data_IF_076043720008
#
_entry.id   IF_076043720008
#
_cell.length_a   1.000
_cell.length_b   1.000
_cell.length_c   1.000
_cell.angle_alpha   90.00
_cell.angle_beta   90.00
_cell.angle_gamma   90.00
#
_symmetry.space_group_name_H-M   'P 1'
#
loop_
_entity.id
_entity.type
_entity.pdbx_description
1 polymer ?
#
# COMPACT_ATOMS: atom_id res chain seq x y z
N UNK A 1 3.31 -0.31 6.35
CA UNK A 1 2.69 -0.19 7.55
C UNK A 1 1.21 -0.17 7.37
N UNK A 2 0.17 -0.83 8.16
CA UNK A 2 -0.94 -1.45 8.06
C UNK A 2 -1.28 -0.53 9.20
N UNK A 3 -1.70 0.72 9.08
CA UNK A 3 -2.46 1.75 10.00
C UNK A 3 -3.71 1.55 10.22
N UNK A 4 -4.48 2.03 11.66
CA UNK A 4 -5.47 1.75 11.95
C UNK A 4 -6.41 3.03 11.44
N UNK A 5 -7.88 2.68 10.87
CA UNK A 5 -8.60 4.02 10.35
C UNK A 5 -9.19 4.58 11.88
N UNK A 6 -8.71 5.84 11.79
CA UNK A 6 -8.97 6.58 12.94
C UNK A 6 -11.06 6.77 12.94
N UNK A 7 -11.31 6.47 13.94
CA UNK A 7 -12.73 6.91 13.94
C UNK A 7 -13.33 7.93 14.33
N UNK A 8 -14.42 8.74 13.97
CA UNK A 8 -15.06 9.98 14.12
C UNK A 8 -14.98 10.52 15.15
N UNK A 9 -15.34 9.74 16.47
CA UNK A 9 -15.04 10.30 17.76
C UNK A 9 -13.88 10.35 18.22
N UNK A 10 -12.68 9.85 18.16
CA UNK A 10 -11.35 10.43 17.98
C UNK A 10 -11.21 11.85 16.91
N UNK A 11 -11.44 11.50 16.09
CA UNK A 11 -11.11 12.89 15.52
C UNK A 11 -12.02 14.12 15.86
N UNK A 12 -13.50 13.90 16.49
CA UNK A 12 -13.72 15.21 17.54
C UNK A 12 -13.40 15.33 18.87
N UNK A 13 -12.72 14.16 19.63
CA UNK A 13 -11.76 14.30 20.71
C UNK A 13 -10.29 14.45 20.62
N UNK A 14 -10.37 14.69 19.42
CA UNK A 14 -8.74 15.66 19.22
C UNK A 14 -9.14 17.15 18.80
N UNK A 15 -10.02 17.17 18.01
CA UNK A 15 -10.26 18.95 17.31
C UNK A 15 -9.59 18.80 16.25
N UNK A 16 -9.61 17.93 15.07
CA UNK A 16 -8.92 17.29 14.01
C UNK A 16 -10.37 18.06 13.14
N UNK A 17 -10.42 18.90 12.16
CA UNK A 17 -11.12 19.13 11.12
C UNK A 17 -11.14 19.00 10.04
N UNK A 18 -10.36 17.59 9.75
CA UNK A 18 -10.34 16.97 8.64
C UNK A 18 -10.67 15.51 8.29
N UNK A 19 -11.38 15.12 7.52
CA UNK A 19 -11.61 13.29 7.50
C UNK A 19 -10.60 13.29 6.06
N UNK A 20 -10.43 11.81 5.96
CA UNK A 20 -9.43 11.23 4.87
C UNK A 20 -10.35 10.71 3.86
N UNK A 21 -10.32 10.75 2.61
CA UNK A 21 -11.08 10.28 1.72
C UNK A 21 -10.01 8.85 1.03
N UNK A 22 -11.00 7.77 1.54
CA UNK A 22 -9.46 6.69 1.14
C UNK A 22 -10.15 5.47 0.16
N UNK A 23 -9.48 5.26 -0.51
CA UNK A 23 -9.53 3.72 -1.43
C UNK A 23 -10.58 2.68 -0.98
N UNK A 24 -10.79 2.10 -1.83
CA UNK A 24 -11.86 0.88 -1.29
C UNK A 24 -10.86 -0.45 -1.00
N UNK A 25 -9.63 -0.02 -1.54
CA UNK A 25 -8.64 -1.23 -0.54
C UNK A 25 -7.77 -0.50 0.16
N UNK A 26 -6.63 -1.89 1.01
CA UNK A 26 -5.63 -1.59 1.49
C UNK A 26 -4.78 -1.54 0.62
N UNK A 27 -3.01 -1.43 1.64
CA UNK A 27 -2.16 -1.37 0.92
C UNK A 27 -1.33 -2.78 0.04
N UNK A 28 -1.67 -3.74 0.90
CA UNK A 28 -2.33 -5.21 0.23
C UNK A 28 -3.07 -5.38 -1.38
N UNK A 29 -3.55 -4.67 -1.45
CA UNK A 29 -4.82 -5.09 -2.25
C UNK A 29 -5.76 -5.63 -2.12
N UNK A 30 -6.04 -5.55 -0.64
CA UNK A 30 -7.36 -6.11 -0.24
C UNK A 30 -8.36 -5.28 -0.03
N UNK A 31 -10.08 -5.80 0.03
CA UNK A 31 -11.01 -4.57 -0.07
C UNK A 31 -11.05 -4.77 1.78
N UNK A 32 -11.59 -3.39 1.55
CA UNK A 32 -11.90 -2.73 3.14
C UNK A 32 -13.13 -3.02 3.39
N UNK A 33 -13.72 -4.37 3.68
CA UNK A 33 -15.09 -4.95 4.07
C UNK A 33 -14.83 -6.01 4.93
N UNK A 34 -16.25 -6.19 4.98
CA UNK A 34 -16.21 -7.82 5.61
C UNK A 34 -15.51 -7.99 7.04
N UNK A 35 -15.49 -7.00 8.05
CA UNK A 35 -14.26 -6.61 8.98
C UNK A 35 -14.54 -8.10 10.16
N UNK A 36 -13.42 -8.70 9.72
CA UNK A 36 -13.09 -9.60 10.98
C UNK A 36 -12.40 -9.09 12.42
N UNK A 37 -13.22 -9.70 13.54
CA UNK A 37 -11.73 -9.57 14.71
C UNK A 37 -10.31 -10.05 14.46
N UNK A 38 -9.42 -9.92 14.80
CA UNK A 38 -8.31 -10.03 15.00
C UNK A 38 -7.85 -9.46 16.23
N UNK A 39 -7.33 -10.72 17.02
CA UNK A 39 -6.92 -10.10 18.35
C UNK A 39 -4.88 -9.68 18.19
N UNK A 40 -4.27 -8.36 18.29
CA UNK A 40 -3.09 -8.52 18.41
C UNK A 40 -2.30 -9.81 19.26
N UNK A 41 -0.84 -9.74 18.92
CA UNK A 41 0.09 -10.69 19.85
C UNK A 41 -0.14 -10.30 21.71
N UNK A 42 -0.78 -9.83 21.92
CA UNK A 42 -0.33 -8.75 23.28
C UNK A 42 -1.97 -8.62 23.62
N UNK A 43 -2.48 -9.13 22.63
CA UNK A 43 -4.47 -9.41 23.33
C UNK A 43 -5.21 -8.20 22.80
N UNK A 44 -4.65 -7.27 22.44
CA UNK A 44 -5.60 -5.92 21.71
C UNK A 44 -6.25 -6.31 20.55
N UNK A 45 -7.75 -6.23 21.39
CA UNK A 45 -8.64 -6.45 20.03
C UNK A 45 -8.49 -5.45 18.68
N UNK A 46 -8.29 -5.57 17.45
CA UNK A 46 -9.00 -5.33 16.18
C UNK A 46 -9.67 -5.76 15.53
N UNK A 47 -9.88 -4.81 14.28
CA UNK A 47 -10.69 -5.45 13.40
C UNK A 47 -9.90 -5.43 11.47
N UNK A 48 -10.25 -6.95 11.15
CA UNK A 48 -9.43 -6.71 10.07
C UNK A 48 -9.95 -6.85 8.70
N UNK A 49 -9.70 -6.56 8.06
CA UNK A 49 -10.45 -6.31 6.62
C UNK A 49 -10.68 -7.79 6.12
N UNK A 50 -11.86 -8.58 5.95
CA UNK A 50 -12.14 -10.02 5.77
C UNK A 50 -11.45 -10.86 4.83
N UNK A 51 -11.09 -10.21 3.58
CA UNK A 51 -10.08 -10.82 2.40
C UNK A 51 -8.55 -10.93 2.82
N UNK A 52 -8.21 -10.02 4.32
CA UNK A 52 -6.89 -10.27 4.98
C UNK A 52 -6.38 -12.01 5.04
N UNK A 53 -5.48 -12.94 5.18
CA UNK A 53 -5.10 -13.89 5.09
C UNK A 53 -3.45 -13.61 5.91
N UNK A 54 -3.33 -14.87 7.15
CA UNK A 54 -2.43 -14.35 7.62
C UNK A 54 -1.41 -16.06 7.82
N UNK A 55 -0.21 -16.16 8.24
CA UNK A 55 0.54 -17.31 8.45
C UNK A 55 1.14 -17.11 9.89
N UNK A 56 1.52 -17.92 11.14
CA UNK A 56 2.68 -17.52 11.79
C UNK A 56 3.62 -19.20 11.37
N UNK A 57 4.54 -18.78 11.65
CA UNK A 57 5.59 -19.32 11.66
C UNK A 57 6.50 -19.38 12.97
N UNK A 58 7.67 -20.57 13.46
CA UNK A 58 7.72 -21.13 14.61
C UNK A 58 8.18 -20.26 15.41
N UNK A 59 9.06 -18.76 14.70
CA UNK A 59 9.15 -17.70 15.96
C UNK A 59 8.34 -17.20 16.52
N UNK A 60 6.87 -17.08 16.02
CA UNK A 60 5.61 -16.63 16.51
C UNK A 60 5.43 -15.23 15.13
N UNK A 61 6.40 -14.93 14.64
CA UNK A 61 6.09 -13.66 13.99
C UNK A 61 4.98 -14.26 12.50
N UNK A 62 4.27 -12.82 12.08
CA UNK A 62 3.10 -13.39 11.58
C UNK A 62 3.59 -12.13 10.11
N UNK A 63 3.00 -13.17 9.48
CA UNK A 63 2.76 -13.08 8.08
C UNK A 63 1.64 -12.47 7.28
N UNK A 64 1.64 -11.98 6.47
CA UNK A 64 0.28 -11.51 5.56
C UNK A 64 0.90 -11.78 3.95
N UNK A 65 -0.23 -11.97 3.04
CA UNK A 65 -0.22 -11.54 1.77
C UNK A 65 -0.40 -10.79 0.82
N UNK A 66 -0.01 -10.44 -0.56
CA UNK A 66 -0.98 -9.39 -1.16
C UNK A 66 -2.04 -9.86 -2.03
N UNK A 67 -3.35 -9.16 -1.86
CA UNK A 67 -4.31 -9.51 -2.33
C UNK A 67 -5.06 -10.97 -1.34
N UNK A 68 -5.04 -11.24 -0.09
CA UNK A 68 -4.77 -12.21 0.09
C UNK A 68 -4.55 -13.80 0.13
N UNK A 69 -3.49 -13.53 -0.88
CA UNK A 69 -3.67 -15.42 -1.78
C UNK A 69 -2.70 -15.84 -1.17
N UNK A 70 -2.75 -16.21 -0.37
CA UNK A 70 -1.53 -17.72 0.17
C UNK A 70 -0.96 -18.35 -0.43
N UNK A 71 -1.41 -18.35 -2.04
CA UNK A 71 -0.61 -19.72 -3.03
C UNK A 71 0.74 -18.57 -3.51
N UNK A 72 0.76 -17.50 -3.15
CA UNK A 72 2.09 -17.07 -3.79
C UNK A 72 3.25 -16.25 -1.86
N UNK A 73 4.21 -15.82 -2.36
CA UNK A 73 5.10 -15.67 -1.32
C UNK A 73 4.32 -13.95 0.17
N UNK A 74 4.33 -14.27 0.75
CA UNK A 74 3.60 -13.18 1.53
C UNK A 74 4.93 -11.86 1.24
N UNK A 75 3.83 -11.12 1.74
CA UNK A 75 4.36 -9.55 1.08
C UNK A 75 4.79 -8.28 2.20
N UNK A 76 4.00 -8.87 3.47
CA UNK A 76 4.48 -8.44 4.77
C UNK A 76 5.17 -9.11 5.85
N UNK A 77 5.72 -8.45 6.94
CA UNK A 77 5.84 -9.41 8.46
C UNK A 77 6.10 -8.60 9.73
N UNK A 78 4.81 -8.97 11.06
CA UNK A 78 5.36 -8.82 11.85
C UNK A 78 5.99 -9.55 12.87
N UNK A 79 7.37 -9.10 13.55
CA UNK A 79 7.69 -9.85 14.16
C UNK A 79 6.65 -10.64 15.80
N UNK A 80 7.07 -11.47 16.53
CA UNK A 80 6.34 -11.70 17.32
C UNK A 80 6.07 -10.90 18.56
N UNK A 81 7.37 -9.97 18.30
CA UNK A 81 7.07 -8.35 19.81
C UNK A 81 6.82 -7.65 19.20
N UNK A 82 6.36 -7.41 17.72
CA UNK A 82 6.20 -6.52 17.06
C UNK A 82 4.87 -6.45 17.02
N UNK A 83 4.43 -4.87 16.58
CA UNK A 83 2.82 -4.27 16.34
C UNK A 83 2.86 -3.30 14.81
N UNK A 84 3.34 -3.58 13.95
CA UNK A 84 3.04 -3.41 13.03
C UNK A 84 4.09 -4.51 12.16
N UNK A 85 3.36 -4.03 10.53
CA UNK A 85 3.72 -4.78 9.61
C UNK A 85 4.83 -4.27 8.69
N UNK A 86 5.95 -4.65 8.33
CA UNK A 86 6.65 -4.47 7.70
C UNK A 86 7.09 -4.90 6.44
N UNK A 87 7.81 -4.25 5.45
CA UNK A 87 7.20 -4.71 3.96
C UNK A 87 8.55 -5.90 3.91
N UNK A 88 7.62 -7.05 3.04
CA UNK A 88 9.11 -7.79 2.56
C UNK A 88 9.47 -7.58 1.37
N UNK A 89 10.74 -7.05 0.68
CA UNK A 89 10.99 -6.97 -0.19
C UNK A 89 11.13 -8.25 -0.98
N UNK A 90 10.06 -8.58 -2.02
CA UNK A 90 10.70 -10.11 -3.14
C UNK A 90 11.15 -9.98 -4.63
N UNK A 91 11.26 -8.48 -4.55
CA UNK A 91 12.03 -8.07 -5.88
C UNK A 91 13.49 -8.87 -5.52
N UNK A 92 14.19 -9.41 -6.78
CA UNK A 92 15.32 -9.86 -6.91
C UNK A 92 16.65 -8.60 -7.17
N UNK A 93 17.47 -9.39 -7.30
CA UNK A 93 18.93 -8.46 -8.28
C UNK A 93 18.44 -8.44 -9.68
N UNK A 94 18.50 -6.68 -9.80
CA UNK A 94 17.80 -6.09 -10.98
C UNK A 94 19.63 -6.56 -12.28
N UNK A 95 19.39 -6.58 -12.89
CA UNK A 95 20.25 -6.88 -14.32
C UNK A 95 21.02 -4.86 -15.41
N UNK A 96 21.82 -4.57 -14.56
CA UNK A 96 22.10 -3.87 -15.10
C UNK A 96 21.96 -2.71 -16.69
N UNK A 97 22.36 -4.09 -17.62
CA UNK A 97 22.03 -4.09 -18.77
C UNK A 97 20.95 -4.55 -19.42
N UNK A 98 19.55 -4.70 -18.63
CA UNK A 98 18.37 -4.73 -19.08
C UNK A 98 17.32 -4.08 -18.17
N UNK A 99 18.02 -2.83 -17.42
CA UNK A 99 16.67 -1.83 -16.94
C UNK A 99 15.75 -1.29 -18.41
N UNK A 100 14.19 -1.27 -17.95
CA UNK A 100 13.51 -0.88 -18.71
C UNK A 100 12.28 -0.61 -17.57
N UNK A 101 12.16 0.79 -17.18
CA UNK A 101 11.39 1.49 -16.38
C UNK A 101 9.63 1.22 -16.14
N UNK A 102 9.70 1.12 -17.42
CA UNK A 102 7.93 1.05 -18.34
C UNK A 102 7.61 -0.44 -17.78
N UNK A 103 8.42 -1.18 -18.30
CA UNK A 103 8.95 -3.07 -17.96
C UNK A 103 8.88 -3.21 -16.88
N UNK A 104 9.41 -2.72 -15.78
CA UNK A 104 9.78 -3.28 -14.56
C UNK A 104 8.62 -2.46 -13.97
N UNK A 105 7.86 -1.08 -13.80
CA UNK A 105 7.07 -1.02 -13.23
C UNK A 105 5.49 -0.71 -13.76
N UNK A 106 5.35 -1.89 -15.07
CA UNK A 106 4.32 -1.71 -15.41
C UNK A 106 3.30 -2.36 -14.73
N UNK A 107 3.25 -3.46 -13.71
CA UNK A 107 1.89 -3.80 -12.77
C UNK A 107 1.78 -2.75 -11.47
N UNK A 108 2.91 -1.88 -11.49
CA UNK A 108 2.88 -0.87 -10.15
C UNK A 108 1.84 0.42 -10.26
N UNK A 109 1.56 1.21 -11.19
CA UNK A 109 1.27 1.64 -11.71
C UNK A 109 -0.30 1.69 -12.74
N UNK A 110 -1.51 2.12 -12.65
CA UNK A 110 -2.79 2.18 -13.04
C UNK A 110 -3.43 2.98 -13.42
N UNK A 111 -4.45 3.28 -14.09
CA UNK A 111 -5.30 4.15 -14.28
C UNK A 111 -6.38 3.68 -13.15
N UNK A 112 -7.17 4.78 -12.75
CA UNK A 112 -8.13 4.08 -11.37
C UNK A 112 -9.13 3.78 -12.31
N UNK A 113 -9.80 2.57 -12.17
CA UNK A 113 -10.94 1.57 -13.25
C UNK A 113 -12.41 2.63 -12.30
N UNK A 114 -13.34 2.43 -12.94
CA UNK A 114 -14.62 2.87 -12.89
C UNK A 114 -15.26 2.15 -11.59
N UNK A 115 -14.96 1.37 -11.22
CA UNK A 115 -15.59 1.01 -9.60
C UNK A 115 -14.62 1.86 -8.88
N UNK A 116 -13.50 2.11 -8.83
CA UNK A 116 -12.74 2.84 -7.79
C UNK A 116 -12.91 4.14 -7.92
N UNK A 117 -13.07 4.94 -9.10
CA UNK A 117 -14.07 5.87 -9.30
C UNK A 117 -15.26 5.99 -9.19
N UNK A 118 -16.04 4.99 -9.12
CA UNK A 118 -17.56 5.05 -8.54
C UNK A 118 -17.79 5.24 -7.23
N UNK A 119 -16.58 4.49 -6.33
CA UNK A 119 -16.93 4.58 -4.70
C UNK A 119 -15.85 5.75 -4.45
N UNK A 120 -15.31 6.16 -5.10
CA UNK A 120 -14.64 7.39 -4.38
C UNK A 120 -15.82 8.66 -4.35
N UNK A 121 -16.68 8.89 -5.63
CA UNK A 121 -17.55 9.79 -5.55
C UNK A 121 -18.50 9.24 -4.76
N UNK A 122 -19.04 8.21 -4.74
CA UNK A 122 -19.98 8.53 -3.27
C UNK A 122 -19.49 8.41 -2.42
N UNK A 123 -18.07 7.92 -1.98
CA UNK A 123 -17.60 8.03 -0.74
C UNK A 123 -17.41 9.43 -0.44
N UNK A 124 -16.53 10.56 -1.59
CA UNK A 124 -16.86 12.11 -1.13
C UNK A 124 -17.90 12.59 -1.12
N UNK A 125 -19.26 12.45 -1.69
CA UNK A 125 -20.23 13.23 -1.83
C UNK A 125 -20.84 12.37 0.31
N UNK A 126 -20.71 11.60 0.15
CA UNK A 126 -21.19 11.12 1.63
C UNK A 126 -20.97 11.82 2.28
N UNK A 127 -19.36 12.18 2.78
CA UNK A 127 -18.28 12.81 3.35
C UNK A 127 -18.74 14.33 4.07
N UNK A 128 -19.05 14.57 2.32
CA UNK A 128 -19.83 15.84 2.60
C UNK A 128 -20.88 16.26 3.08
N UNK A 129 -22.38 15.58 2.79
CA UNK A 129 -23.62 15.75 3.11
C UNK A 129 -23.31 15.26 4.94
N UNK A 130 -23.01 14.23 5.32
CA UNK A 130 -22.69 13.57 6.70
C UNK A 130 -21.73 14.30 7.70
N UNK A 131 -20.90 15.38 7.22
CA UNK A 131 -20.01 15.45 7.99
C UNK A 131 -19.35 17.06 7.44
N UNK A 132 -19.06 17.85 9.01
CA UNK A 132 -18.65 19.43 8.18
C UNK A 132 -17.09 19.38 8.26
N UNK A 133 -15.94 18.15 8.09
CA UNK A 133 -15.01 18.25 7.89
C UNK A 133 -14.42 18.63 6.52
N UNK A 134 -13.40 19.08 6.88
CA UNK A 134 -12.79 18.90 5.31
C UNK A 134 -12.00 17.94 4.87
N UNK A 135 -12.08 17.88 3.57
CA UNK A 135 -12.25 16.28 3.28
C UNK A 135 -10.47 16.45 2.47
N UNK A 136 -9.88 15.17 2.72
CA UNK A 136 -8.44 15.33 2.49
C UNK A 136 -8.62 13.96 1.62
N UNK A 137 -8.35 13.89 0.28
CA UNK A 137 -7.98 12.72 -0.80
C UNK A 137 -6.65 12.61 -1.16
N UNK A 138 -6.64 11.18 -0.68
CA UNK A 138 -5.17 10.53 -1.21
C UNK A 138 -5.23 9.26 -2.59
N UNK A 139 -5.17 9.88 -3.65
CA UNK A 139 -5.08 9.47 -5.15
C UNK A 139 -3.93 9.58 -5.34
N UNK A 140 -3.61 7.99 -5.79
CA UNK A 140 -2.71 7.05 -5.70
C UNK A 140 -1.54 8.35 -6.87
N UNK A 141 -0.67 7.99 -7.01
CA UNK A 141 0.56 8.68 -7.81
C UNK A 141 1.54 9.73 -7.29
N UNK A 142 0.92 10.50 -5.85
CA UNK A 142 1.73 11.35 -5.68
C UNK A 142 3.31 11.25 -4.75
N UNK A 143 3.43 9.81 -4.86
CA UNK A 143 4.81 9.12 -3.89
C UNK A 143 5.65 8.90 -5.29
N UNK A 144 6.18 9.89 -5.87
CA UNK A 144 7.10 9.57 -6.32
C UNK A 144 8.63 9.69 -5.72
N UNK A 145 9.03 8.41 -5.89
CA UNK A 145 10.53 8.36 -5.14
C UNK A 145 10.35 7.64 -3.58
N UNK A 146 9.30 7.71 -3.51
CA UNK A 146 8.93 7.28 -1.84
C UNK A 146 9.12 5.42 -1.84
N UNK A 147 10.21 5.18 -0.74
CA UNK A 147 10.81 4.39 -0.43
C UNK A 147 9.65 3.37 -0.57
N UNK A 148 8.79 3.64 0.25
CA UNK A 148 7.48 2.89 0.79
C UNK A 148 6.86 2.05 -0.41
N UNK A 149 7.12 2.17 -1.26
CA UNK A 149 6.55 1.39 -2.64
C UNK A 149 7.40 0.61 -2.88
N UNK A 150 8.63 0.49 -2.99
CA UNK A 150 9.05 -0.26 -3.30
C UNK A 150 9.72 -1.58 -3.87
N UNK A 151 8.75 -1.92 -2.27
CA UNK A 151 8.53 -3.70 -2.22
C UNK A 151 7.20 -4.03 -2.61
N UNK A 152 6.52 -3.09 -3.69
CA UNK A 152 5.34 -3.71 -4.37
C UNK A 152 4.21 -4.75 -3.27
N UNK A 153 4.27 -4.51 -2.46
CA UNK A 153 3.42 -5.26 -1.61
C UNK A 153 1.94 -5.73 -1.65
N UNK A 154 1.22 -5.08 -2.78
CA UNK A 154 -0.01 -5.57 -3.46
C UNK A 154 0.18 -6.62 -4.51
N UNK A 155 1.17 -6.64 -5.07
CA UNK A 155 1.39 -7.76 -6.19
C UNK A 155 1.65 -9.02 -5.57
N UNK A 156 0.83 -9.96 -6.38
CA UNK A 156 1.25 -11.21 -6.14
C UNK A 156 2.43 -11.23 -7.30
N UNK A 157 2.73 -10.94 -8.25
CA UNK A 157 3.83 -11.41 -9.19
C UNK A 157 5.18 -11.14 -8.65
N UNK A 158 6.13 -11.12 -8.17
CA UNK A 158 7.67 -11.03 -8.41
C UNK A 158 7.78 -9.33 -8.67
N UNK A 159 7.90 -8.41 -7.94
CA UNK A 159 8.17 -7.11 -8.14
C UNK A 159 9.69 -7.16 -9.39
N UNK A 160 9.51 -6.26 -10.33
CA UNK A 160 10.80 -6.36 -11.24
C UNK A 160 11.22 -5.05 -11.58
N UNK A 161 12.28 -4.71 -11.51
CA UNK A 161 12.90 -3.61 -11.53
C UNK A 161 14.18 -3.28 -10.52
N UNK A 162 14.46 -2.14 -9.79
CA UNK A 162 15.13 -1.85 -8.72
C UNK A 162 13.94 -1.65 -7.51
N UNK A 163 14.10 -2.60 -6.56
CA UNK A 163 13.23 -2.60 -5.23
C UNK A 163 14.46 -2.91 -4.15
N UNK A 164 15.67 -2.93 -3.84
CA UNK A 164 16.13 -2.44 -2.76
C UNK A 164 16.56 -1.13 -2.53
N UNK A 165 16.41 -0.60 -1.16
CA UNK A 165 16.59 0.85 -0.73
C UNK A 165 17.78 1.43 -1.00
N UNK A 166 18.73 0.58 -1.03
CA UNK A 166 20.00 0.92 -1.28
C UNK A 166 20.51 1.14 -2.69
N UNK A 167 19.84 0.65 -3.31
CA UNK A 167 19.86 0.37 -5.02
C UNK A 167 18.96 1.22 -5.37
N UNK A 168 18.25 1.55 -5.31
CA UNK A 168 16.87 2.73 -5.46
C UNK A 168 17.76 3.90 -5.04
N UNK A 169 18.50 4.35 -4.06
CA UNK A 169 18.83 5.34 -3.46
C UNK A 169 19.77 6.04 -4.33
N UNK A 170 20.84 5.09 -4.55
CA UNK A 170 22.01 4.83 -5.94
C UNK A 170 21.80 4.99 -7.17
N UNK A 171 20.41 4.78 -7.44
CA UNK A 171 19.82 4.68 -8.73
C UNK A 171 19.86 5.96 -9.56
N UNK A 172 19.13 7.00 -8.55
CA UNK A 172 19.44 8.62 -9.06
C UNK A 172 20.76 9.19 -9.23
N UNK A 173 22.14 8.22 -8.93
CA UNK A 173 23.00 8.88 -9.37
C UNK A 173 23.57 7.63 -10.65
N UNK A 174 23.44 6.74 -10.70
CA UNK A 174 24.32 5.35 -11.30
C UNK A 174 23.24 5.43 -12.32
N UNK A 175 22.01 5.30 -12.45
CA UNK A 175 20.76 5.52 -13.59
C UNK A 175 19.96 6.24 -13.53
N UNK A 176 20.23 8.04 -14.39
CA UNK A 176 19.76 8.93 -13.68
C UNK A 176 18.25 8.74 -14.97
N UNK A 177 19.09 8.09 -15.78
CA UNK A 177 17.52 8.39 -17.52
C UNK A 177 16.80 7.19 -17.11
N UNK A 178 16.79 5.97 -16.59
CA UNK A 178 16.04 5.05 -15.67
C UNK A 178 15.12 5.77 -14.81
N UNK A 179 15.73 6.93 -14.17
CA UNK A 179 14.68 7.28 -12.66
C UNK A 179 13.80 8.64 -13.37
N UNK A 180 14.69 8.91 -14.33
CA UNK A 180 13.75 10.06 -15.05
C UNK A 180 12.46 9.57 -16.10
N UNK A 181 12.50 8.61 -16.52
CA UNK A 181 11.74 7.44 -17.87
C UNK A 181 10.72 6.89 -16.46
N UNK A 182 11.19 6.51 -15.78
CA UNK A 182 9.89 6.23 -14.38
C UNK A 182 9.24 7.20 -14.19
N UNK A 183 9.95 8.03 -13.86
CA UNK A 183 8.77 9.36 -13.64
C UNK A 183 7.86 10.06 -14.55
N UNK A 184 8.83 10.11 -15.78
CA UNK A 184 7.46 10.04 -16.73
C UNK A 184 6.67 9.49 -16.83
N UNK A 185 6.63 7.93 -17.12
CA UNK A 185 5.72 7.18 -17.02
C UNK A 185 5.20 7.33 -15.90
N UNK A 186 5.16 7.29 -14.75
CA UNK A 186 4.81 7.70 -13.36
C UNK A 186 3.26 8.92 -14.09
N UNK A 187 4.04 9.73 -14.19
CA UNK A 187 3.29 11.20 -14.64
C UNK A 187 2.09 10.72 -15.63
N UNK A 188 2.45 10.49 -17.03
CA UNK A 188 1.54 10.07 -17.69
C UNK A 188 0.55 9.39 -17.77
N UNK A 189 0.48 8.15 -16.59
CA UNK A 189 -0.82 7.64 -15.97
C UNK A 189 -1.80 8.11 -14.93
N UNK A 190 -0.74 9.71 -14.14
CA UNK A 190 -1.69 10.33 -13.17
C UNK A 190 -2.24 11.34 -14.22
N UNK A 191 -2.18 11.96 -15.36
CA UNK A 191 -2.95 12.60 -16.03
C UNK A 191 -3.78 12.54 -16.71
#
# INVERSE_FOLDING_TARGET
QLLGKVDEDLLQALRIDVIGLWGPVNTLGVRNENWKRWDMPDGTPTLMAGGMEFSTDETGAIYTYPQGDKSVPPSMVMPADGYFFDNINRGGEFDEDDLDPRRDYADDFSIIDDETAKYLEKESIRLYEETDYGIVGMFGGASFGDVFNLPACWLKKKPQGIRKMEDWLTAHVLYPDYIYELFDFQTEIEQ
#
